data_IF_765747380757
#
_entry.id   IF_765747380757
#
_cell.length_a   1.000
_cell.length_b   1.000
_cell.length_c   1.000
_cell.angle_alpha   90.00
_cell.angle_beta   90.00
_cell.angle_gamma   90.00
#
_symmetry.space_group_name_H-M   'P 1'
#
loop_
_entity.id
_entity.type
_entity.pdbx_description
1 polymer ?
#
# COMPACT_ATOMS: atom_id res chain seq x y z
N UNK A 1 -5.10 17.60 13.83
CA UNK A 1 -4.00 17.10 12.68
C UNK A 1 -4.21 15.83 12.79
N UNK A 2 -4.19 15.77 11.52
CA UNK A 2 -4.28 14.16 11.01
C UNK A 2 -3.27 13.55 10.53
N UNK A 3 -2.89 12.62 11.31
CA UNK A 3 -2.19 11.88 11.51
C UNK A 3 -2.03 10.15 10.59
N UNK A 4 -1.18 10.14 10.25
CA UNK A 4 -0.83 8.45 9.57
C UNK A 4 -0.66 7.46 10.43
N UNK A 5 -1.69 6.59 10.31
CA UNK A 5 -1.58 5.45 11.37
C UNK A 5 -1.40 4.41 10.62
N UNK A 6 -0.54 3.58 10.83
CA UNK A 6 -0.32 1.93 10.27
C UNK A 6 -0.27 0.82 11.27
N UNK A 7 -1.37 0.24 11.18
CA UNK A 7 -0.95 -0.96 11.82
C UNK A 7 -0.35 -2.19 11.13
N UNK A 8 0.48 -3.10 11.83
CA UNK A 8 1.03 -4.51 11.15
C UNK A 8 0.65 -6.12 11.65
N UNK A 9 -0.23 -7.02 11.08
CA UNK A 9 -0.57 -7.70 11.87
C UNK A 9 -0.01 -8.96 10.62
N UNK A 10 0.01 -9.99 11.51
CA UNK A 10 0.21 -11.48 10.78
C UNK A 10 -0.95 -12.06 10.09
N UNK A 11 -1.33 -12.78 9.29
CA UNK A 11 -2.40 -13.19 8.62
C UNK A 11 -1.94 -14.47 8.07
N UNK A 12 -1.89 -15.80 8.56
CA UNK A 12 -1.43 -16.72 8.16
C UNK A 12 0.03 -16.44 7.57
N UNK A 13 0.67 -16.66 6.34
CA UNK A 13 2.08 -16.36 5.82
C UNK A 13 2.20 -15.30 5.31
N UNK A 14 1.59 -13.98 6.16
CA UNK A 14 1.42 -12.93 5.13
C UNK A 14 1.43 -11.89 5.95
N UNK A 15 1.80 -10.67 5.69
CA UNK A 15 1.60 -9.43 6.69
C UNK A 15 0.91 -8.77 6.30
N UNK A 16 -0.14 -8.06 6.78
CA UNK A 16 -1.25 -7.08 6.22
C UNK A 16 -0.88 -5.65 7.38
N UNK A 17 -0.95 -4.93 6.06
CA UNK A 17 -1.10 -3.62 6.70
C UNK A 17 -1.79 -2.20 6.71
N UNK A 18 -2.72 -1.76 7.69
CA UNK A 18 -4.19 -1.53 7.84
C UNK A 18 -3.25 0.17 8.19
N UNK A 19 -4.37 1.03 6.88
CA UNK A 19 -3.18 2.39 6.94
C UNK A 19 -4.78 3.33 6.82
N UNK A 20 -4.51 4.24 7.88
CA UNK A 20 -5.32 5.38 7.82
C UNK A 20 -4.77 6.93 7.92
N UNK A 21 -5.40 7.73 7.32
CA UNK A 21 -5.15 8.74 7.48
C UNK A 21 -4.38 9.38 5.83
N UNK A 22 -3.71 10.37 5.75
CA UNK A 22 -3.10 10.74 4.41
C UNK A 22 -1.84 10.23 4.37
N UNK A 23 -1.60 10.25 2.94
CA UNK A 23 0.15 9.81 2.73
C UNK A 23 0.21 10.85 2.13
N UNK A 24 1.04 11.65 2.32
CA UNK A 24 1.86 13.03 1.77
C UNK A 24 3.34 12.98 1.82
N UNK A 25 3.98 14.39 1.73
CA UNK A 25 5.03 14.71 1.81
C UNK A 25 6.08 14.90 2.98
N UNK A 26 5.08 14.35 3.97
CA UNK A 26 5.53 14.45 5.28
C UNK A 26 4.93 13.27 6.08
N UNK A 27 4.15 11.92 5.47
CA UNK A 27 3.54 11.09 5.59
C UNK A 27 4.46 9.79 5.11
N UNK A 28 4.70 9.91 3.75
CA UNK A 28 5.16 9.18 3.44
C UNK A 28 6.67 7.89 3.91
N UNK A 29 7.42 8.82 4.25
CA UNK A 29 8.80 8.45 4.65
C UNK A 29 8.30 7.04 5.32
N UNK A 30 7.21 7.11 6.99
CA UNK A 30 6.70 6.60 7.71
C UNK A 30 6.24 5.25 6.73
N UNK A 31 5.42 5.06 6.11
CA UNK A 31 4.83 4.48 4.95
C UNK A 31 5.62 3.73 4.25
N UNK A 32 6.92 4.17 3.65
CA UNK A 32 7.50 3.55 2.79
C UNK A 32 8.42 2.86 3.71
N UNK A 33 8.79 3.08 4.75
CA UNK A 33 9.45 2.22 5.79
C UNK A 33 8.95 0.91 6.12
N UNK A 34 7.68 1.10 6.43
CA UNK A 34 6.60 -0.06 6.94
C UNK A 34 6.39 -0.94 5.80
N UNK A 35 5.72 -0.71 4.40
CA UNK A 35 5.84 -1.24 3.31
C UNK A 35 7.07 -2.74 3.22
N UNK A 36 8.16 -1.67 2.84
CA UNK A 36 9.26 -1.91 2.47
C UNK A 36 9.39 -3.07 3.35
N UNK A 37 10.25 -2.68 4.77
CA UNK A 37 10.36 -4.09 5.71
C UNK A 37 9.62 -4.88 5.37
N UNK A 38 8.25 -5.27 5.36
CA UNK A 38 6.95 -6.10 5.08
C UNK A 38 7.69 -6.97 4.01
N UNK A 39 7.58 -6.37 3.01
CA UNK A 39 7.47 -6.72 1.30
C UNK A 39 9.21 -7.87 1.41
N UNK A 40 9.62 -7.09 2.03
CA UNK A 40 11.60 -8.10 2.36
C UNK A 40 11.28 -9.07 3.28
N UNK A 41 9.94 -9.35 4.18
CA UNK A 41 10.05 -10.60 4.79
C UNK A 41 9.06 -11.98 4.59
N UNK A 42 7.81 -10.76 3.87
CA UNK A 42 6.53 -11.78 3.69
C UNK A 42 5.68 -11.52 2.41
N UNK A 43 5.04 -12.24 2.44
CA UNK A 43 4.06 -11.71 1.16
C UNK A 43 3.24 -10.30 1.82
N UNK A 44 2.53 -9.54 1.44
CA UNK A 44 2.27 -8.04 1.89
C UNK A 44 0.84 -7.87 1.40
N UNK A 45 0.28 -7.61 2.18
CA UNK A 45 -1.46 -7.24 1.32
C UNK A 45 -1.39 -5.53 2.50
N UNK A 46 -1.27 -4.59 1.50
CA UNK A 46 -2.18 -2.87 2.04
C UNK A 46 -3.76 -2.78 1.87
N UNK A 47 -4.27 -2.29 3.20
CA UNK A 47 -5.46 -2.39 3.52
C UNK A 47 -5.23 -0.48 3.48
N UNK A 48 -5.83 -0.03 2.35
CA UNK A 48 -5.86 1.06 1.88
C UNK A 48 -7.35 1.77 1.80
N UNK A 49 -8.16 1.18 2.66
CA UNK A 49 -9.89 1.55 2.75
C UNK A 49 -9.94 2.83 3.71
N UNK A 50 -8.87 3.32 4.48
CA UNK A 50 -8.90 4.10 5.57
C UNK A 50 -7.78 5.64 5.22
N UNK A 51 -7.32 5.57 3.79
CA UNK A 51 -6.30 6.35 3.70
C UNK A 51 -7.56 7.37 3.01
N UNK A 52 -7.13 8.79 3.45
CA UNK A 52 -7.83 10.09 3.46
C UNK A 52 -6.81 10.82 1.97
N UNK A 53 -5.25 10.60 1.94
CA UNK A 53 -5.10 11.12 0.85
C UNK A 53 -3.80 10.33 0.08
N UNK A 54 -3.64 10.76 -0.93
CA UNK A 54 -2.21 9.85 -1.32
C UNK A 54 -1.65 10.68 -2.22
N UNK A 55 -0.64 11.23 -2.21
CA UNK A 55 0.39 12.43 -2.99
C UNK A 55 1.51 11.49 -3.82
N UNK A 56 1.87 12.46 -4.88
CA UNK A 56 2.81 11.67 -5.94
C UNK A 56 3.72 10.96 -4.76
N UNK A 57 4.44 11.43 -4.27
CA UNK A 57 5.49 10.36 -3.15
C UNK A 57 5.21 9.35 -2.62
N UNK A 58 3.77 9.15 -2.51
CA UNK A 58 3.29 8.11 -2.20
C UNK A 58 2.70 6.97 -3.00
N UNK A 59 2.56 7.50 -4.31
CA UNK A 59 2.65 6.70 -5.42
C UNK A 59 3.73 5.91 -5.58
N UNK A 60 4.94 7.05 -5.74
CA UNK A 60 5.79 6.23 -5.60
C UNK A 60 6.74 5.21 -4.64
N UNK A 61 6.22 5.30 -3.62
CA UNK A 61 6.34 3.92 -2.81
C UNK A 61 5.87 2.87 -3.54
N UNK A 62 4.25 2.91 -3.93
CA UNK A 62 3.60 1.86 -4.08
C UNK A 62 4.35 1.04 -5.04
N UNK A 63 4.76 2.27 -6.11
CA UNK A 63 5.68 1.15 -7.54
C UNK A 63 6.97 0.75 -6.87
N UNK A 64 7.49 1.18 -6.28
CA UNK A 64 8.68 0.66 -6.07
C UNK A 64 8.22 -0.65 -4.70
N UNK A 65 7.28 -0.76 -4.38
CA UNK A 65 7.13 -2.03 -3.58
C UNK A 65 6.38 -2.88 -4.27
N UNK A 66 5.86 -2.40 -5.82
CA UNK A 66 5.48 -3.58 -6.66
C UNK A 66 6.79 -3.96 -7.02
N UNK A 67 7.83 -3.08 -7.62
CA UNK A 67 9.23 -4.10 -7.76
C UNK A 67 10.12 -4.49 -7.24
N UNK A 68 10.05 -4.40 -5.83
CA UNK A 68 10.46 -5.06 -4.71
C UNK A 68 10.04 -6.34 -4.37
N UNK A 69 8.15 -6.80 -4.64
CA UNK A 69 7.62 -7.82 -4.34
C UNK A 69 8.28 -8.60 -5.34
N UNK A 70 8.77 -8.47 -6.64
CA UNK A 70 9.16 -9.28 -7.92
C UNK A 70 10.28 -9.48 -7.94
N UNK A 71 11.16 -8.46 -7.13
CA UNK A 71 12.63 -8.94 -6.81
C UNK A 71 12.28 -9.98 -5.91
N UNK A 72 11.80 -9.99 -4.72
CA UNK A 72 11.95 -10.68 -3.72
C UNK A 72 10.99 -12.06 -3.43
N UNK A 73 10.01 -11.95 -4.64
CA UNK A 73 9.49 -13.27 -5.09
C UNK A 73 8.26 -13.13 -4.09
N UNK A 74 8.07 -12.04 -3.48
CA UNK A 74 6.90 -12.18 -2.57
C UNK A 74 5.75 -11.38 -2.84
N UNK A 75 4.40 -11.55 -2.93
CA UNK A 75 3.25 -10.90 -3.24
C UNK A 75 2.87 -9.80 -2.79
N UNK A 76 2.46 -8.88 -3.17
CA UNK A 76 1.83 -7.46 -3.20
C UNK A 76 0.63 -7.58 -3.29
N UNK A 77 -0.02 -6.73 -2.62
CA UNK A 77 -1.59 -6.33 -2.88
C UNK A 77 -2.44 -5.31 -2.24
N UNK A 78 -2.59 -4.29 -3.03
CA UNK A 78 -4.22 -2.84 -2.51
C UNK A 78 -4.87 -3.75 -1.87
N UNK A 79 -5.69 -3.77 -1.01
CA UNK A 79 -6.69 -4.15 -0.59
C UNK A 79 -8.08 -3.04 -0.32
N UNK A 80 -8.90 -2.80 -1.03
CA UNK A 80 -10.15 -2.26 -0.58
C UNK A 80 -9.66 -0.51 -0.59
N UNK A 81 -8.92 -0.26 -1.58
CA UNK A 81 -8.92 1.36 -1.78
C UNK A 81 -9.70 2.26 -1.78
N UNK A 82 -9.23 3.19 -0.85
CA UNK A 82 -10.72 4.12 -0.79
C UNK A 82 -10.74 4.68 -2.39
N UNK A 83 -11.57 6.15 -2.35
CA UNK A 83 -11.89 6.22 -3.98
C UNK A 83 -10.70 7.54 -4.09
N UNK A 84 -10.14 8.09 -2.99
CA UNK A 84 -8.84 8.91 -2.91
C UNK A 84 -7.87 7.98 -3.70
N UNK A 85 -7.68 6.87 -3.07
CA UNK A 85 -6.85 6.08 -3.82
C UNK A 85 -6.93 6.03 -5.12
N UNK A 86 -8.18 5.06 -5.35
CA UNK A 86 -8.61 4.79 -6.63
C UNK A 86 -7.81 5.88 -7.40
N UNK A 87 -8.41 6.88 -7.28
CA UNK A 87 -8.75 7.83 -8.26
C UNK A 87 -6.80 8.89 -8.87
N UNK A 88 -6.31 8.77 -7.01
CA UNK A 88 -4.55 8.80 -7.62
C UNK A 88 -4.00 8.07 -7.87
N UNK A 89 -4.47 6.38 -8.44
CA UNK A 89 -3.92 5.58 -9.03
C UNK A 89 -4.51 5.61 -10.52
N UNK A 90 -5.20 6.17 -10.98
CA UNK A 90 -6.22 6.35 -11.92
C UNK A 90 -5.33 7.23 -12.75
N UNK A 91 -4.86 8.21 -12.02
CA UNK A 91 -4.34 9.61 -12.56
C UNK A 91 -2.86 8.95 -12.86
N UNK A 92 -2.30 8.24 -12.51
CA UNK A 92 -1.19 7.96 -13.04
C UNK A 92 -0.72 7.16 -14.89
N UNK A 93 -2.08 6.87 -14.80
CA UNK A 93 -2.52 6.39 -16.51
C UNK A 93 -2.13 4.96 -16.51
N UNK A 94 -1.14 4.34 -14.98
CA UNK A 94 -1.04 2.62 -15.13
C UNK A 94 -2.03 2.18 -13.89
N UNK A 95 -2.93 2.46 -14.19
CA UNK A 95 -4.04 1.94 -12.89
C UNK A 95 -4.27 0.34 -13.34
N UNK A 96 -4.34 -0.30 -14.37
CA UNK A 96 -3.97 -1.48 -14.88
C UNK A 96 -3.22 -2.41 -14.07
N UNK A 97 -1.79 -1.73 -13.63
CA UNK A 97 -0.59 -2.65 -13.22
C UNK A 97 -0.77 -2.83 -11.72
N UNK A 98 -1.61 -1.91 -11.06
CA UNK A 98 -1.84 -1.87 -9.81
C UNK A 98 -2.57 -3.13 -9.18
N UNK A 99 -1.83 -4.06 -8.22
CA UNK A 99 -2.33 -5.02 -8.14
C UNK A 99 -3.50 -4.94 -6.64
N UNK A 100 -4.34 -4.21 -7.50
CA UNK A 100 -5.78 -3.91 -6.28
C UNK A 100 -6.79 -5.50 -6.35
N UNK A 101 -7.07 -5.96 -5.09
CA UNK A 101 -8.49 -6.34 -5.00
C UNK A 101 -9.36 -6.16 -4.03
N UNK A 102 -10.39 -6.21 -3.98
CA UNK A 102 -11.44 -5.83 -3.25
C UNK A 102 -11.49 -6.10 -1.71
N UNK A 103 -11.20 -7.21 -1.61
CA UNK A 103 -10.49 -8.11 -0.31
C UNK A 103 -9.53 -9.00 0.09
N UNK A 104 -9.00 -9.21 1.13
CA UNK A 104 -7.98 -10.10 1.39
C UNK A 104 -8.01 -11.23 0.48
N UNK A 105 -9.60 -11.80 1.14
CA UNK A 105 -9.48 -13.62 0.81
C UNK A 105 -9.14 -13.55 -1.53
N UNK A 106 -9.11 -12.54 -1.84
CA UNK A 106 -8.93 -12.23 -3.43
C UNK A 106 -7.53 -12.21 -3.52
N UNK A 107 -6.12 -12.11 -2.80
CA UNK A 107 -4.81 -12.10 -2.63
C UNK A 107 -4.28 -13.64 -2.48
#
# INVERSE_FOLDING_TARGET
MTQLDISVHNDYRRLVLSVSGPINSYTFTDFQEKVYKAIAQADTAVDMEHVTGLSSAGIGVIMTAMEDAETTGHGFAIVNPSEIVRLAIESTGFGDRFPIVKTLKQV
#
